data_IF_787367276538
#
_entry.id   IF_787367276538
#
_cell.length_a   1.000
_cell.length_b   1.000
_cell.length_c   1.000
_cell.angle_alpha   90.00
_cell.angle_beta   90.00
_cell.angle_gamma   90.00
#
_symmetry.space_group_name_H-M   'P 1'
#
loop_
_entity.id
_entity.type
_entity.pdbx_description
1 polymer ?
#
# COMPACT_ATOMS: atom_id res chain seq x y z
N UNK A 1 -19.41 33.48 36.98
CA UNK A 1 -18.88 33.67 38.16
C UNK A 1 -19.25 31.98 39.06
N UNK A 2 -18.33 31.48 39.80
CA UNK A 2 -18.68 30.26 40.73
C UNK A 2 -19.32 29.51 40.20
N UNK A 3 -19.24 27.85 40.63
CA UNK A 3 -18.66 27.61 42.07
C UNK A 3 -17.92 25.86 41.67
N UNK A 4 -17.27 25.46 41.99
CA UNK A 4 -16.67 23.79 42.25
C UNK A 4 -17.58 22.96 43.21
N UNK A 5 -17.97 22.16 42.52
CA UNK A 5 -18.13 20.81 44.09
C UNK A 5 -17.21 20.31 43.75
N UNK A 6 -16.37 20.31 44.86
CA UNK A 6 -15.44 19.13 45.68
C UNK A 6 -16.12 18.33 47.21
N UNK A 7 -16.32 17.31 47.08
CA UNK A 7 -16.48 16.68 48.20
C UNK A 7 -15.60 15.18 47.96
N UNK A 8 -14.75 14.12 48.95
CA UNK A 8 -14.50 14.15 49.84
C UNK A 8 -13.87 13.71 50.54
N UNK A 9 -12.98 14.24 51.59
CA UNK A 9 -11.95 13.12 52.10
C UNK A 9 -12.48 12.22 53.54
N UNK A 10 -11.43 11.24 53.83
CA UNK A 10 -11.77 9.95 54.96
C UNK A 10 -11.00 8.72 54.52
N UNK A 11 -10.51 8.05 55.42
CA UNK A 11 -9.58 8.37 56.96
C UNK A 11 -8.38 7.33 56.76
N UNK A 12 -7.60 8.31 57.18
CA UNK A 12 -6.02 7.24 57.78
C UNK A 12 -6.13 6.68 59.15
N UNK A 13 -6.07 5.50 59.15
CA UNK A 13 -6.11 4.83 60.28
C UNK A 13 -4.25 4.65 60.27
N UNK A 14 -4.03 4.81 61.61
CA UNK A 14 -3.14 4.48 62.25
C UNK A 14 -3.06 2.97 63.29
N UNK A 15 -2.28 2.09 63.43
CA UNK A 15 -2.46 1.55 64.49
C UNK A 15 -0.93 0.70 64.50
N UNK A 16 -0.65 1.23 65.69
CA UNK A 16 0.44 0.38 66.03
C UNK A 16 0.62 -0.71 66.45
N UNK A 17 1.86 -1.67 66.30
CA UNK A 17 1.92 -3.23 66.94
C UNK A 17 3.32 -3.09 67.17
N UNK A 18 3.63 -3.90 68.15
CA UNK A 18 5.30 -3.55 69.16
C UNK A 18 6.31 -4.70 68.51
N UNK A 19 7.54 -4.20 69.21
CA UNK A 19 8.42 -5.28 69.27
C UNK A 19 8.57 -6.61 69.62
N UNK A 20 9.06 -7.45 68.82
CA UNK A 20 10.08 -8.64 69.50
C UNK A 20 10.77 -9.55 68.67
N UNK A 21 11.78 -9.63 69.05
CA UNK A 21 12.79 -10.30 68.60
C UNK A 21 13.58 -11.99 68.35
N UNK A 22 13.72 -12.49 67.69
CA UNK A 22 13.71 -13.47 67.84
C UNK A 22 13.86 -14.27 66.27
N UNK A 23 15.34 -14.94 65.93
CA UNK A 23 15.57 -16.33 65.13
C UNK A 23 15.83 -17.04 63.61
N UNK A 24 16.92 -16.74 63.72
CA UNK A 24 17.98 -17.29 62.49
C UNK A 24 17.08 -18.56 61.65
N UNK A 25 16.97 -18.36 60.61
CA UNK A 25 17.10 -19.41 59.49
C UNK A 25 16.12 -19.37 58.09
N UNK A 26 17.41 -19.60 57.22
CA UNK A 26 16.57 -19.89 55.75
C UNK A 26 16.27 -19.23 54.72
N UNK A 27 17.20 -18.78 53.94
CA UNK A 27 17.11 -18.11 52.62
C UNK A 27 16.21 -18.99 51.68
N UNK A 28 14.92 -19.39 51.69
CA UNK A 28 14.29 -19.77 50.48
C UNK A 28 14.11 -18.44 49.43
N UNK A 29 14.69 -18.57 48.39
CA UNK A 29 14.37 -17.59 47.39
C UNK A 29 13.05 -18.25 46.96
N UNK A 30 12.35 -16.99 47.53
CA UNK A 30 10.54 -16.54 47.18
C UNK A 30 10.64 -16.41 45.43
N UNK A 31 10.22 -17.11 44.53
CA UNK A 31 10.40 -16.60 43.15
C UNK A 31 8.45 -16.26 43.62
N UNK A 32 8.87 -14.56 43.35
CA UNK A 32 7.18 -14.00 43.14
C UNK A 32 6.80 -13.88 41.74
N UNK A 33 5.65 -14.34 41.84
CA UNK A 33 4.55 -14.37 40.24
C UNK A 33 5.56 -13.30 39.30
N UNK A 34 5.91 -13.66 38.21
CA UNK A 34 6.59 -13.30 36.80
C UNK A 34 5.16 -12.53 36.83
N UNK A 35 5.73 -11.01 36.31
CA UNK A 35 4.02 -9.79 35.15
C UNK A 35 3.52 -11.47 34.20
N UNK A 36 2.55 -11.33 33.92
CA UNK A 36 2.30 -11.45 32.12
C UNK A 36 3.30 -10.97 32.00
N UNK A 37 3.82 -12.16 31.18
CA UNK A 37 4.51 -11.07 29.63
C UNK A 37 3.54 -10.11 28.87
N UNK A 38 4.02 -8.55 28.51
CA UNK A 38 2.67 -7.96 28.25
C UNK A 38 3.31 -8.78 26.40
N UNK A 39 2.23 -9.07 26.21
CA UNK A 39 1.74 -9.24 24.89
C UNK A 39 2.04 -8.57 23.82
N UNK A 40 3.20 -8.11 23.06
CA UNK A 40 3.91 -7.21 22.15
C UNK A 40 2.61 -7.11 21.55
N UNK A 41 2.07 -5.55 21.60
CA UNK A 41 0.97 -5.20 20.47
C UNK A 41 1.49 -5.91 18.92
N UNK A 42 0.47 -6.76 18.88
CA UNK A 42 0.64 -7.84 17.73
C UNK A 42 0.72 -6.62 15.95
N UNK A 43 2.16 -5.91 15.62
CA UNK A 43 1.85 -5.03 14.64
C UNK A 43 1.73 -5.96 13.97
N UNK A 44 0.40 -5.60 13.40
CA UNK A 44 -0.08 -6.10 11.73
C UNK A 44 0.55 -5.23 10.86
N UNK A 45 1.20 -6.48 9.77
CA UNK A 45 1.59 -5.76 8.75
C UNK A 45 0.83 -4.96 7.98
N UNK A 46 1.55 -3.36 7.46
CA UNK A 46 0.88 -2.74 6.53
C UNK A 46 0.12 -3.51 4.82
N UNK A 47 -1.01 -3.30 4.89
CA UNK A 47 -1.68 -3.38 3.46
C UNK A 47 -0.75 -2.78 2.35
N UNK A 48 -0.77 -3.45 1.29
CA UNK A 48 0.16 -2.86 -0.06
C UNK A 48 -0.53 -1.49 -0.43
N UNK A 49 0.10 -0.46 -0.71
CA UNK A 49 -0.72 0.28 -1.03
C UNK A 49 0.24 1.31 -2.83
N UNK A 50 -0.27 1.75 -3.04
CA UNK A 50 0.28 2.39 -4.63
C UNK A 50 0.76 3.98 -4.14
N UNK A 51 1.73 3.95 -4.50
CA UNK A 51 2.45 5.70 -4.21
C UNK A 51 1.79 6.72 -4.77
N UNK A 52 1.40 8.08 -4.26
CA UNK A 52 0.90 8.81 -4.64
C UNK A 52 -0.75 8.76 -5.04
N UNK A 53 -1.08 7.56 -4.57
CA UNK A 53 -2.52 7.29 -4.69
C UNK A 53 -3.48 7.95 -3.71
N UNK A 54 -4.67 8.20 -3.44
CA UNK A 54 -5.95 8.60 -2.46
C UNK A 54 -6.49 7.29 -2.62
N UNK A 55 -7.25 7.69 -0.94
CA UNK A 55 -8.37 6.29 -0.61
C UNK A 55 -9.60 6.93 -1.16
N UNK A 56 -10.03 5.82 -1.85
CA UNK A 56 -11.67 5.43 -2.62
C UNK A 56 -12.41 6.80 -1.35
N UNK A 57 -12.79 6.21 -0.24
CA UNK A 57 -13.61 7.33 0.58
C UNK A 57 -15.21 7.16 0.11
N UNK A 58 -15.63 8.41 0.07
CA UNK A 58 -16.97 8.53 -0.55
C UNK A 58 -16.96 9.43 -1.68
N UNK A 59 -15.36 9.66 -2.37
CA UNK A 59 -15.44 11.02 -3.49
C UNK A 59 -15.84 10.44 -4.62
N UNK A 60 -16.45 10.52 -5.93
CA UNK A 60 -16.31 10.56 -6.89
C UNK A 60 -15.47 10.64 -7.84
N UNK A 61 -14.47 11.48 -7.61
CA UNK A 61 -12.92 11.34 -8.38
C UNK A 61 -11.62 10.92 -6.83
N UNK A 62 -10.64 10.65 -7.38
CA UNK A 62 -9.63 10.07 -6.51
C UNK A 62 -8.23 10.17 -7.80
N UNK A 63 -7.03 10.24 -6.67
CA UNK A 63 -5.80 9.93 -7.64
C UNK A 63 -5.56 8.35 -7.49
N UNK A 64 -5.03 7.85 -8.29
CA UNK A 64 -4.62 6.67 -8.82
C UNK A 64 -3.01 6.66 -8.53
N UNK A 65 -2.92 7.78 -8.62
CA UNK A 65 -1.13 8.30 -9.07
C UNK A 65 -0.66 9.58 -8.73
N UNK A 66 0.15 10.69 -8.23
CA UNK A 66 0.72 11.81 -8.30
C UNK A 66 2.30 11.85 -8.44
N UNK A 67 2.68 12.27 -9.15
CA UNK A 67 4.23 12.70 -8.84
C UNK A 67 4.88 13.88 -9.21
N UNK A 68 6.07 14.17 -9.30
CA UNK A 68 6.45 15.22 -10.21
C UNK A 68 6.13 15.63 -11.07
N UNK A 69 5.91 14.67 -12.36
CA UNK A 69 5.78 14.73 -13.70
C UNK A 69 4.28 15.00 -13.82
N UNK A 70 3.31 15.06 -12.81
CA UNK A 70 1.38 15.33 -12.69
C UNK A 70 0.68 13.93 -12.12
N UNK A 71 -0.05 14.26 -12.71
CA UNK A 71 -1.38 12.85 -12.05
C UNK A 71 -2.11 11.70 -12.85
N UNK A 72 -2.37 11.38 -12.41
CA UNK A 72 -3.67 10.07 -12.66
C UNK A 72 -4.57 10.32 -12.21
N UNK A 73 -5.62 10.46 -12.26
CA UNK A 73 -7.07 10.57 -11.19
C UNK A 73 -8.08 9.68 -12.24
N UNK A 74 -9.22 8.91 -11.26
CA UNK A 74 -10.02 8.45 -12.03
C UNK A 74 -11.45 9.44 -11.33
N UNK A 75 -12.35 9.33 -12.20
CA UNK A 75 -13.71 9.91 -11.90
C UNK A 75 -14.53 8.80 -11.82
N UNK A 76 -15.40 8.15 -10.96
CA UNK A 76 -16.60 6.87 -11.09
C UNK A 76 -17.69 7.77 -11.47
N UNK A 77 -18.40 7.03 -12.51
CA UNK A 77 -19.48 7.44 -13.63
C UNK A 77 -20.45 6.56 -12.45
N UNK A 78 -21.62 6.27 -13.75
CA UNK A 78 -22.85 5.13 -13.28
C UNK A 78 -22.36 3.73 -13.81
N UNK A 79 -22.12 4.34 -15.22
CA UNK A 79 -21.88 2.86 -16.38
C UNK A 79 -20.14 2.73 -16.88
N UNK A 80 -19.58 3.52 -16.25
CA UNK A 80 -17.69 3.42 -16.72
C UNK A 80 -17.25 4.37 -15.27
N UNK A 81 -15.73 4.22 -15.33
CA UNK A 81 -15.43 5.63 -14.85
C UNK A 81 -14.47 5.93 -16.15
N UNK A 82 -13.86 7.21 -15.91
CA UNK A 82 -13.21 8.18 -16.87
C UNK A 82 -11.83 8.17 -16.02
N UNK A 83 -11.03 7.88 -16.97
CA UNK A 83 -9.46 8.09 -16.05
C UNK A 83 -8.60 8.86 -17.09
N UNK A 84 -8.32 10.45 -16.03
CA UNK A 84 -7.61 11.42 -16.68
C UNK A 84 -6.43 11.40 -16.43
N UNK A 85 -5.21 12.02 -17.42
CA UNK A 85 -3.74 11.72 -16.99
C UNK A 85 -3.69 13.71 -17.20
N UNK A 86 -2.89 14.34 -16.36
CA UNK A 86 -3.07 15.52 -16.32
C UNK A 86 -0.84 15.85 -15.88
N UNK A 87 -0.38 16.54 -16.68
CA UNK A 87 0.81 17.21 -16.36
C UNK A 87 0.72 18.32 -15.60
N UNK A 88 2.50 18.57 -14.49
CA UNK A 88 2.32 19.81 -14.11
C UNK A 88 2.89 20.76 -15.15
N UNK A 89 3.83 19.96 -16.28
CA UNK A 89 4.32 21.15 -17.39
C UNK A 89 3.64 20.58 -18.47
N UNK A 90 2.26 21.77 -19.07
CA UNK A 90 2.06 21.75 -20.64
C UNK A 90 2.60 22.38 -21.27
N UNK A 91 3.51 22.57 -21.00
CA UNK A 91 4.24 23.16 -22.22
C UNK A 91 5.32 22.26 -22.67
N UNK A 92 6.22 20.89 -21.86
CA UNK A 92 6.61 20.49 -22.33
C UNK A 92 5.93 19.13 -22.93
N UNK A 93 4.91 19.23 -23.06
CA UNK A 93 4.02 17.94 -23.59
C UNK A 93 3.09 18.63 -24.82
N UNK A 94 3.16 18.61 -25.81
CA UNK A 94 2.28 19.54 -26.66
C UNK A 94 0.94 19.05 -27.22
N UNK A 95 0.51 17.27 -26.22
CA UNK A 95 -0.62 16.70 -26.69
C UNK A 95 -1.01 16.80 -25.51
N UNK A 96 -2.60 16.83 -25.63
CA UNK A 96 -3.71 16.84 -24.40
C UNK A 96 -3.54 15.24 -24.68
N UNK A 97 -3.57 14.65 -23.50
CA UNK A 97 -4.13 12.98 -23.33
C UNK A 97 -5.21 13.07 -23.04
N UNK A 98 -5.69 11.97 -24.37
CA UNK A 98 -7.20 11.51 -24.46
C UNK A 98 -7.49 10.80 -22.88
N UNK A 99 -9.04 11.19 -22.63
CA UNK A 99 -9.63 10.44 -20.98
C UNK A 99 -9.99 9.04 -21.75
N UNK A 100 -9.27 8.16 -20.81
CA UNK A 100 -9.85 6.96 -21.20
C UNK A 100 -11.07 6.32 -20.38
N UNK A 101 -11.55 5.97 -21.34
CA UNK A 101 -13.06 5.25 -20.70
C UNK A 101 -12.96 3.86 -19.93
N UNK A 102 -12.90 3.71 -18.91
CA UNK A 102 -12.75 2.26 -17.87
C UNK A 102 -13.95 1.86 -17.63
N UNK A 103 -13.92 0.56 -18.38
CA UNK A 103 -14.88 -0.51 -18.15
C UNK A 103 -14.33 -1.83 -17.29
N UNK A 104 -13.32 -1.90 -16.95
CA UNK A 104 -12.25 -2.38 -15.44
C UNK A 104 -12.15 -2.06 -14.66
N UNK A 105 -12.61 -0.75 -13.95
CA UNK A 105 -12.70 -0.07 -12.81
C UNK A 105 -10.97 -0.55 -12.24
N UNK A 106 -10.57 0.36 -12.91
CA UNK A 106 -9.02 0.65 -12.51
C UNK A 106 -9.10 1.41 -11.11
N UNK A 107 -8.25 0.53 -10.06
CA UNK A 107 -7.97 1.46 -8.62
C UNK A 107 -6.94 1.50 -8.96
N UNK A 108 -5.14 0.67 -9.56
CA UNK A 108 -4.32 1.25 -9.11
C UNK A 108 -3.51 1.93 -10.21
N UNK A 109 -2.72 2.79 -10.28
CA UNK A 109 -1.71 3.45 -11.07
C UNK A 109 -0.74 4.04 -10.59
N UNK A 110 -0.02 3.73 -11.68
CA UNK A 110 1.63 4.81 -11.88
C UNK A 110 1.79 5.54 -13.52
N UNK A 111 2.17 6.92 -13.17
CA UNK A 111 2.59 7.51 -14.15
C UNK A 111 4.00 7.43 -14.65
N UNK A 112 4.58 6.91 -15.60
CA UNK A 112 5.82 6.80 -16.36
C UNK A 112 6.01 8.10 -16.79
N UNK A 113 7.15 8.41 -17.68
CA UNK A 113 7.76 9.01 -18.02
C UNK A 113 6.89 8.89 -19.85
N UNK A 114 7.01 8.07 -20.58
CA UNK A 114 6.41 7.80 -21.48
C UNK A 114 4.84 7.01 -21.84
N UNK A 115 4.39 6.93 -20.83
CA UNK A 115 2.76 5.98 -20.63
C UNK A 115 2.40 5.64 -19.19
N UNK A 116 1.39 5.81 -19.06
CA UNK A 116 0.83 4.80 -17.59
C UNK A 116 0.13 3.41 -17.26
N UNK A 117 1.28 2.97 -16.49
CA UNK A 117 0.23 1.97 -16.43
C UNK A 117 -0.83 1.75 -15.18
N UNK A 118 -2.05 1.01 -15.18
CA UNK A 118 -3.71 1.12 -14.65
C UNK A 118 -3.59 -0.38 -14.28
N UNK A 119 -3.90 -0.65 -13.34
CA UNK A 119 -4.52 -2.46 -12.79
C UNK A 119 -5.85 -2.36 -12.02
N UNK A 120 -6.35 -3.20 -12.25
CA UNK A 120 -7.83 -3.70 -11.70
C UNK A 120 -7.33 -4.87 -11.03
N UNK A 121 -7.83 -5.01 -9.61
CA UNK A 121 -8.40 -6.27 -9.10
C UNK A 121 -9.61 -7.06 -9.67
N UNK A 122 -9.47 -8.87 -9.77
CA UNK A 122 -10.52 -9.22 -9.51
C UNK A 122 -11.55 -9.13 -9.32
N UNK A 123 -13.11 -8.99 -9.80
CA UNK A 123 -14.20 -8.48 -9.50
C UNK A 123 -15.15 -9.68 -9.37
N UNK A 124 -14.83 -11.23 -8.16
CA UNK A 124 -15.69 -12.35 -8.23
C UNK A 124 -15.55 -12.96 -9.50
N UNK A 125 -16.09 -14.35 -9.46
CA UNK A 125 -16.23 -15.26 -11.07
C UNK A 125 -16.36 -14.66 -12.19
N UNK A 126 -15.50 -15.18 -12.79
CA UNK A 126 -15.40 -14.97 -14.48
C UNK A 126 -14.90 -13.34 -14.70
N UNK A 127 -14.49 -12.44 -13.95
CA UNK A 127 -13.50 -11.18 -14.00
C UNK A 127 -12.30 -10.92 -13.46
N UNK A 128 -11.38 -11.34 -14.07
CA UNK A 128 -10.17 -11.56 -13.81
C UNK A 128 -9.42 -10.15 -13.46
N UNK A 129 -8.32 -10.35 -12.53
CA UNK A 129 -7.58 -9.08 -12.63
C UNK A 129 -6.72 -8.73 -14.01
N UNK A 130 -6.65 -7.05 -13.94
CA UNK A 130 -6.69 -6.74 -15.17
C UNK A 130 -5.11 -5.61 -14.85
N UNK A 131 -3.73 -5.68 -15.83
CA UNK A 131 -3.36 -4.79 -16.14
C UNK A 131 -3.25 -4.26 -16.99
N UNK A 132 -3.02 -2.34 -17.49
CA UNK A 132 -2.79 -2.35 -18.85
C UNK A 132 -2.16 -0.86 -18.73
N UNK A 133 -1.52 -1.02 -19.97
CA UNK A 133 -0.63 0.39 -20.00
C UNK A 133 -1.06 0.62 -21.15
N UNK A 134 -0.95 2.47 -21.20
CA UNK A 134 -1.01 3.11 -21.98
C UNK A 134 0.07 4.27 -22.50
N UNK A 135 0.48 3.96 -23.35
CA UNK A 135 1.64 5.07 -24.13
C UNK A 135 0.68 6.86 -24.24
N UNK A 136 1.66 8.03 -24.05
CA UNK A 136 1.12 9.21 -23.93
C UNK A 136 1.19 9.67 -25.41
N UNK A 137 2.26 9.40 -26.21
CA UNK A 137 2.16 9.47 -27.71
C UNK A 137 2.46 7.80 -28.51
N UNK A 138 1.75 7.92 -29.52
CA UNK A 138 1.19 6.11 -30.01
C UNK A 138 1.51 6.99 -31.39
N UNK A 139 2.49 6.58 -32.01
CA UNK A 139 2.76 6.42 -33.67
C UNK A 139 1.94 5.88 -34.48
N UNK A 140 1.13 4.67 -33.70
CA UNK A 140 0.09 4.32 -34.16
C UNK A 140 -1.17 3.65 -33.56
N UNK A 141 -2.24 3.77 -34.15
CA UNK A 141 -3.55 3.80 -33.16
C UNK A 141 -3.01 2.35 -32.78
N UNK A 142 -3.70 1.83 -31.77
CA UNK A 142 -3.91 0.81 -30.63
C UNK A 142 -2.64 0.23 -29.76
N UNK A 143 -2.00 1.61 -29.39
CA UNK A 143 -0.42 0.78 -28.69
C UNK A 143 -0.28 0.78 -27.36
N UNK A 144 -2.05 0.72 -27.17
CA UNK A 144 -2.30 0.65 -25.48
C UNK A 144 -2.37 -1.05 -25.37
N UNK A 145 -1.78 -1.88 -24.50
CA UNK A 145 -1.79 -2.70 -24.21
C UNK A 145 -2.71 -3.68 -22.79
N UNK A 146 -3.17 -4.51 -22.97
CA UNK A 146 -4.25 -4.98 -21.75
C UNK A 146 -3.65 -6.77 -21.43
N UNK A 147 -3.49 -7.24 -20.26
CA UNK A 147 -3.21 -8.17 -19.62
C UNK A 147 -3.83 -8.39 -18.62
N UNK A 148 -4.23 -9.96 -18.68
CA UNK A 148 -5.02 -10.48 -17.72
C UNK A 148 -4.25 -11.09 -16.90
N UNK A 149 -4.36 -11.48 -15.24
CA UNK A 149 -3.92 -12.20 -14.14
C UNK A 149 -4.77 -13.86 -14.43
N UNK A 150 -4.02 -14.97 -14.56
CA UNK A 150 -4.95 -16.19 -13.67
C UNK A 150 -6.02 -15.97 -12.59
N UNK A 151 -6.93 -16.92 -12.15
CA UNK A 151 -7.77 -16.73 -11.33
C UNK A 151 -6.73 -17.07 -9.87
N UNK A 152 -7.27 -16.30 -9.20
CA UNK A 152 -6.54 -16.18 -8.03
C UNK A 152 -5.62 -15.03 -7.86
N UNK A 153 -4.76 -14.93 -8.77
CA UNK A 153 -4.04 -13.25 -8.90
C UNK A 153 -4.46 -12.72 -8.77
N UNK A 154 -4.31 -11.95 -8.62
CA UNK A 154 -4.46 -10.23 -7.97
C UNK A 154 -3.25 -9.04 -8.09
N UNK A 155 -3.62 -8.12 -8.96
CA UNK A 155 -2.50 -6.56 -8.72
C UNK A 155 -3.03 -6.11 -7.39
N UNK A 156 -1.72 -5.81 -7.23
CA UNK A 156 -2.09 -5.16 -5.38
C UNK A 156 -1.02 -3.16 -5.51
N UNK A 157 -0.64 -3.51 -5.93
CA UNK A 157 0.37 -2.45 -6.89
C UNK A 157 1.32 -2.31 -8.62
N UNK A 158 1.13 -1.18 -8.78
CA UNK A 158 1.94 -1.16 -9.97
C UNK A 158 3.17 0.20 -9.87
N UNK A 159 3.85 -0.07 -11.05
CA UNK A 159 5.48 1.06 -11.03
C UNK A 159 5.75 1.18 -12.66
N UNK A 160 5.97 2.21 -12.72
CA UNK A 160 5.99 2.31 -14.39
C UNK A 160 7.69 3.08 -14.78
N UNK A 161 8.55 2.56 -15.24
CA UNK A 161 9.64 2.75 -15.49
C UNK A 161 9.63 3.77 -17.04
N UNK A 162 11.16 3.85 -17.57
CA UNK A 162 11.46 4.52 -18.36
C UNK A 162 11.01 3.57 -19.82
N UNK A 163 11.34 2.26 -19.51
CA UNK A 163 11.42 1.08 -20.81
C UNK A 163 10.58 -0.20 -20.10
N UNK A 164 9.94 0.07 -19.27
CA UNK A 164 8.78 -1.03 -18.70
C UNK A 164 8.08 -1.04 -17.91
N UNK A 165 6.69 -1.69 -17.77
CA UNK A 165 5.95 -1.50 -16.72
C UNK A 165 6.16 -3.04 -15.88
N UNK A 166 5.95 -2.33 -14.18
CA UNK A 166 5.82 -3.88 -13.40
C UNK A 166 4.80 -3.69 -12.46
N UNK A 167 3.69 -4.84 -12.30
CA UNK A 167 2.83 -5.59 -11.66
C UNK A 167 3.19 -6.68 -10.05
N UNK A 168 2.90 -6.37 -9.39
CA UNK A 168 3.45 -6.65 -8.06
C UNK A 168 1.79 -7.50 -7.76
N UNK A 169 1.86 -8.19 -7.74
CA UNK A 169 0.86 -9.74 -6.99
C UNK A 169 0.59 -10.20 -5.93
N UNK A 170 0.45 -10.91 -4.99
CA UNK A 170 0.63 -11.44 -3.72
C UNK A 170 1.63 -12.57 -3.55
N UNK A 171 2.63 -12.61 -4.60
CA UNK A 171 3.90 -13.50 -3.93
C UNK A 171 4.65 -13.30 -5.88
N UNK A 172 4.09 -12.77 -6.69
CA UNK A 172 4.64 -11.97 -8.02
C UNK A 172 4.91 -10.85 -8.51
N UNK A 173 6.21 -10.93 -8.61
CA UNK A 173 6.59 -9.46 -9.38
C UNK A 173 6.59 -9.98 -11.24
N UNK A 174 5.50 -9.08 -11.52
CA UNK A 174 5.26 -9.08 -13.05
C UNK A 174 6.42 -7.94 -14.00
N UNK A 175 7.35 -8.08 -14.67
CA UNK A 175 7.67 -6.86 -15.60
C UNK A 175 7.63 -7.35 -17.52
N UNK A 176 6.94 -6.09 -17.99
CA UNK A 176 6.48 -6.06 -18.75
C UNK A 176 7.64 -4.86 -19.59
N UNK A 177 7.79 -5.49 -21.01
CA UNK A 177 8.04 -4.17 -21.58
C UNK A 177 7.01 -3.18 -21.92
N UNK A 178 7.28 -2.35 -22.27
CA UNK A 178 6.63 -0.98 -22.81
C UNK A 178 5.85 -1.86 -23.90
N UNK A 179 5.71 -2.14 -24.95
CA UNK A 179 5.24 -3.24 -25.88
C UNK A 179 4.35 -4.39 -25.40
N UNK A 180 4.40 -4.35 -24.16
CA UNK A 180 3.17 -5.44 -23.45
C UNK A 180 3.83 -6.99 -23.76
N UNK A 181 5.18 -7.50 -24.21
CA UNK A 181 5.76 -8.30 -23.98
C UNK A 181 6.48 -8.45 -22.97
N UNK A 182 5.88 -9.97 -21.65
CA UNK A 182 6.50 -10.59 -20.61
C UNK A 182 8.09 -10.60 -20.34
N UNK A 183 8.65 -9.71 -19.73
CA UNK A 183 10.20 -9.51 -19.43
C UNK A 183 10.72 -10.55 -18.73
N UNK A 184 9.97 -10.69 -17.51
CA UNK A 184 10.10 -11.32 -16.22
C UNK A 184 9.01 -11.75 -15.35
N UNK A 185 8.93 -12.62 -14.66
CA UNK A 185 7.87 -13.00 -13.79
C UNK A 185 9.09 -13.48 -12.52
N UNK A 186 9.18 -12.89 -11.06
CA UNK A 186 9.97 -13.01 -10.14
C UNK A 186 9.08 -13.37 -9.26
N UNK A 187 9.65 -14.66 -8.02
CA UNK A 187 8.99 -14.71 -7.38
C UNK A 187 9.44 -13.64 -5.66
N UNK A 188 8.07 -13.00 -5.38
CA UNK A 188 8.76 -12.16 -4.08
C UNK A 188 8.65 -13.26 -2.65
N UNK A 189 9.74 -12.85 -1.60
CA UNK A 189 10.59 -13.49 -0.77
C UNK A 189 9.41 -12.77 0.40
N UNK A 190 8.54 -11.92 0.02
CA UNK A 190 7.03 -11.66 1.27
C UNK A 190 6.25 -11.17 0.39
N UNK A 191 5.38 -10.82 1.36
CA UNK A 191 4.00 -9.89 0.60
C UNK A 191 4.65 -8.25 0.00
N UNK A 192 4.25 -7.79 -1.05
CA UNK A 192 4.53 -6.63 -1.52
C UNK A 192 3.82 -5.75 -0.48
N UNK A 193 4.76 -4.24 -0.49
CA UNK A 193 3.67 -3.37 0.33
C UNK A 193 3.71 -1.97 -1.16
N UNK A 194 4.75 -2.10 -1.67
CA UNK A 194 4.64 -0.74 -1.92
C UNK A 194 5.90 -1.19 -3.70
N UNK A 195 5.63 -0.67 -5.16
CA UNK A 195 6.33 -0.50 -5.62
C UNK A 195 6.57 1.06 -6.69
N UNK A 196 7.47 1.35 -6.99
CA UNK A 196 8.46 2.89 -7.15
C UNK A 196 9.09 2.18 -8.41
N UNK A 197 9.14 3.25 -9.16
CA UNK A 197 10.19 3.07 -10.65
C UNK A 197 10.81 4.25 -10.74
N UNK A 198 11.63 4.12 -11.49
CA UNK A 198 12.47 5.92 -11.87
C UNK A 198 13.67 5.43 -12.91
N UNK A 199 13.33 5.76 -14.06
CA UNK A 199 14.40 5.52 -14.89
C UNK A 199 14.06 3.85 -15.68
N UNK A 200 15.61 3.03 -15.05
CA UNK A 200 15.55 1.65 -15.68
C UNK A 200 15.63 1.02 -14.00
N UNK A 201 15.20 1.32 -12.83
CA UNK A 201 15.52 1.18 -11.66
C UNK A 201 13.91 0.49 -11.07
N UNK A 202 14.05 -0.08 -10.55
CA UNK A 202 12.51 -0.85 -10.48
C UNK A 202 12.63 -1.08 -8.80
N UNK A 203 12.16 -0.34 -7.73
CA UNK A 203 12.28 -0.51 -5.97
C UNK A 203 10.94 -1.31 -5.47
N UNK A 204 11.79 -2.64 -4.75
CA UNK A 204 10.14 -3.07 -4.26
C UNK A 204 10.42 -2.86 -2.87
N UNK A 205 9.41 -2.56 -2.08
CA UNK A 205 8.95 -2.70 -0.79
C UNK A 205 8.64 -3.88 -0.39
N UNK A 206 8.81 -4.96 0.60
CA UNK A 206 8.24 -5.81 0.82
C UNK A 206 8.29 -6.32 2.23
N UNK A 207 7.50 -7.28 2.95
CA UNK A 207 7.76 -7.72 4.55
C UNK A 207 7.82 -9.43 3.98
N UNK A 208 8.74 -9.49 4.87
CA UNK A 208 8.88 -11.32 4.96
C UNK A 208 7.99 -11.52 6.30
N UNK A 209 7.25 -12.58 6.19
CA UNK A 209 6.84 -13.00 7.32
C UNK A 209 7.66 -13.39 8.58
N UNK A 210 8.71 -12.68 9.14
CA UNK A 210 8.85 -12.59 10.43
C UNK A 210 8.29 -12.17 11.64
N UNK A 211 7.99 -12.05 12.69
CA UNK A 211 7.57 -11.37 13.97
C UNK A 211 7.99 -10.61 14.10
N UNK A 212 8.94 -9.44 13.49
CA UNK A 212 9.67 -8.33 13.21
C UNK A 212 9.36 -7.18 12.30
N UNK A 213 8.41 -6.92 11.20
CA UNK A 213 7.45 -6.37 10.50
C UNK A 213 8.56 -5.52 9.98
N UNK A 214 10.07 -6.42 9.57
CA UNK A 214 11.02 -5.38 8.64
C UNK A 214 11.04 -5.63 7.23
N UNK A 215 10.31 -4.37 6.93
CA UNK A 215 10.50 -3.93 5.61
C UNK A 215 12.09 -3.64 4.68
N UNK A 216 11.98 -4.85 3.66
CA UNK A 216 13.10 -4.68 3.01
C UNK A 216 13.39 -4.35 1.19
N UNK A 217 14.36 -4.04 0.97
CA UNK A 217 14.51 -3.46 -0.15
C UNK A 217 14.97 -4.18 -1.14
N UNK A 218 14.61 -4.75 -2.35
CA UNK A 218 15.42 -5.58 -3.53
C UNK A 218 15.62 -4.65 -4.70
N UNK A 219 16.54 -3.77 -5.04
CA UNK A 219 16.77 -3.44 -6.44
C UNK A 219 17.70 -4.17 -8.06
#
# INVERSE_FOLDING_TARGET
>A
AKRRKVSRLGKIAESDSEEEEGGEGGIAGATGPTPPAALAPSRRAQPCFQPGATPAGNSTRRFLAYNTAGCVSTLRGPDYNSVEVSFHDVSARNSRIPTLTDYFGFELGALGPSGTILASRARGAGKPSVVMYRPFESWAAGSEWTSTFPEGEEAKCVACGSSFAACATEGYLRVFSLAGSPVAVISLAGRCVALAASGSHLAVAYVEDDLAGQIRFQQ
#
